data_IF_192176438543
#
_entry.id   IF_192176438543
#
_cell.length_a   1.000
_cell.length_b   1.000
_cell.length_c   1.000
_cell.angle_alpha   90.00
_cell.angle_beta   90.00
_cell.angle_gamma   90.00
#
_symmetry.space_group_name_H-M   'P 1'
#
loop_
_entity.id
_entity.type
_entity.pdbx_description
1 polymer ?
#
# COMPACT_ATOMS: atom_id res chain seq x y z
N UNK A 1 -1.97 20.12 41.82
CA UNK A 1 -1.28 19.30 41.13
C UNK A 1 -1.29 18.59 39.67
N UNK A 2 -1.40 19.50 38.79
CA UNK A 2 -1.61 19.45 37.51
C UNK A 2 -0.70 18.64 36.42
N UNK A 3 -1.16 17.08 36.63
CA UNK A 3 -0.17 16.63 35.39
C UNK A 3 -0.74 16.46 33.94
N UNK A 4 -0.31 17.77 33.53
CA UNK A 4 -0.44 18.05 32.16
C UNK A 4 0.68 17.02 31.36
N UNK A 5 0.40 16.15 31.16
CA UNK A 5 1.22 14.73 29.96
C UNK A 5 0.92 15.71 28.57
N UNK A 6 1.52 16.32 28.36
CA UNK A 6 1.95 16.65 26.82
C UNK A 6 2.18 15.46 26.47
N UNK A 7 1.61 14.75 25.61
CA UNK A 7 2.21 13.39 24.71
C UNK A 7 2.99 13.94 23.92
N UNK A 8 4.60 14.08 23.04
CA UNK A 8 4.93 14.11 22.27
C UNK A 8 4.64 13.73 21.39
N UNK A 9 3.92 14.87 20.87
CA UNK A 9 3.83 14.59 19.02
C UNK A 9 4.66 14.28 18.12
N UNK A 10 5.80 13.77 18.43
CA UNK A 10 7.01 13.72 17.46
C UNK A 10 8.39 12.49 18.03
N UNK A 11 7.82 11.91 19.04
CA UNK A 11 8.80 10.99 18.89
C UNK A 11 8.30 9.57 18.18
N UNK A 12 9.12 9.14 17.44
CA UNK A 12 9.16 8.28 16.72
C UNK A 12 9.69 7.14 17.41
N UNK A 13 8.75 5.90 17.05
CA UNK A 13 8.84 4.47 18.08
C UNK A 13 9.55 3.61 16.48
N UNK A 14 10.55 2.66 17.08
CA UNK A 14 11.16 1.56 16.53
C UNK A 14 10.23 0.43 16.21
N UNK A 15 9.52 -0.47 15.51
CA UNK A 15 9.22 -1.16 15.65
C UNK A 15 9.65 -2.62 14.36
N UNK A 16 9.86 -3.86 15.18
CA UNK A 16 10.64 -5.02 14.53
C UNK A 16 9.20 -5.00 13.53
N UNK A 17 9.42 -5.57 12.56
CA UNK A 17 8.48 -6.35 11.73
C UNK A 17 8.99 -7.14 10.36
N UNK A 18 8.21 -8.04 10.16
CA UNK A 18 8.14 -8.87 9.04
C UNK A 18 7.28 -8.20 7.65
N UNK A 19 7.56 -8.98 6.64
CA UNK A 19 6.74 -7.91 5.73
C UNK A 19 6.78 -9.15 4.79
N UNK A 20 5.25 -9.46 4.06
CA UNK A 20 4.86 -10.59 3.07
C UNK A 20 3.80 -9.91 2.27
N UNK A 21 3.29 -10.24 1.12
CA UNK A 21 2.63 -10.14 0.06
C UNK A 21 1.97 -11.71 -0.25
N UNK A 22 0.74 -10.96 -0.82
CA UNK A 22 -0.22 -12.42 -1.46
C UNK A 22 -0.64 -11.78 -2.30
N UNK A 23 -1.17 -12.51 -3.82
CA UNK A 23 -1.93 -12.21 -4.66
C UNK A 23 -3.36 -13.05 -4.60
N UNK A 24 -4.53 -12.73 -4.74
CA UNK A 24 -5.45 -12.92 -4.67
C UNK A 24 -5.86 -14.27 -5.58
N UNK A 25 -5.02 -14.72 -6.13
CA UNK A 25 -5.44 -15.58 -7.20
C UNK A 25 -3.76 -16.64 -8.17
N UNK A 26 -3.64 -17.91 -7.57
CA UNK A 26 -2.79 -18.49 -8.21
C UNK A 26 -2.03 -18.31 -9.51
N UNK A 27 -0.84 -18.30 -9.67
CA UNK A 27 -0.71 -17.89 -11.32
C UNK A 27 -0.43 -16.40 -11.57
N UNK A 28 0.66 -16.17 -12.26
CA UNK A 28 0.77 -14.62 -12.59
C UNK A 28 -0.58 -13.89 -13.32
N UNK A 29 -2.02 -13.80 -13.23
CA UNK A 29 -2.95 -13.86 -13.88
C UNK A 29 -3.80 -12.88 -12.73
N UNK A 30 -3.13 -12.91 -11.76
CA UNK A 30 -4.12 -11.83 -10.34
C UNK A 30 -3.99 -10.56 -11.12
N UNK A 31 -5.01 -9.54 -10.80
CA UNK A 31 -5.14 -8.33 -10.68
C UNK A 31 -5.42 -7.96 -9.34
N UNK A 32 -5.10 -8.53 -8.22
CA UNK A 32 -5.17 -7.66 -7.22
C UNK A 32 -3.96 -8.52 -5.89
N UNK A 33 -3.21 -7.84 -5.36
CA UNK A 33 -2.61 -8.11 -4.56
C UNK A 33 -2.69 -7.53 -3.10
N UNK A 34 -2.56 -8.33 -1.82
CA UNK A 34 -2.00 -7.31 -0.91
C UNK A 34 -1.19 -7.44 0.27
N UNK A 35 -0.36 -6.82 0.86
CA UNK A 35 1.08 -6.40 1.36
C UNK A 35 0.53 -6.26 3.08
N UNK A 36 1.37 -6.80 3.67
CA UNK A 36 0.95 -6.52 5.16
C UNK A 36 2.37 -6.10 5.39
N UNK A 37 2.16 -5.37 6.94
CA UNK A 37 3.11 -5.67 7.69
C UNK A 37 3.08 -5.73 9.25
N UNK A 38 3.74 -6.93 9.35
CA UNK A 38 3.83 -7.77 10.81
C UNK A 38 4.51 -7.71 11.61
N UNK A 39 4.19 -7.18 13.20
CA UNK A 39 4.90 -7.48 14.72
C UNK A 39 6.00 -8.56 14.72
N UNK A 40 7.17 -8.38 14.58
CA UNK A 40 7.50 -9.44 15.19
C UNK A 40 7.03 -10.24 16.85
N UNK A 41 7.18 -9.54 17.83
CA UNK A 41 6.71 -9.17 18.88
C UNK A 41 5.80 -9.97 19.15
N UNK A 42 4.58 -9.34 18.04
CA UNK A 42 3.13 -10.17 18.76
C UNK A 42 2.67 -11.23 17.65
N UNK A 43 3.36 -11.31 16.51
CA UNK A 43 2.66 -11.85 15.39
C UNK A 43 1.29 -11.01 14.50
N UNK A 44 0.83 -10.07 15.32
CA UNK A 44 0.01 -9.08 14.64
C UNK A 44 0.07 -8.39 13.49
N UNK A 45 -0.87 -8.09 12.53
CA UNK A 45 -0.86 -7.39 11.70
C UNK A 45 -0.93 -5.90 11.95
N UNK A 46 0.12 -4.69 11.82
CA UNK A 46 0.20 -3.74 12.02
C UNK A 46 -0.28 -2.77 11.14
N UNK A 47 -0.23 -3.42 10.02
CA UNK A 47 -0.89 -2.83 8.53
C UNK A 47 -0.53 -3.47 7.41
N UNK A 48 -1.66 -2.78 6.31
CA UNK A 48 -2.16 -3.54 5.18
C UNK A 48 -2.18 -2.41 3.56
N UNK A 49 -1.60 -2.71 2.73
CA UNK A 49 -2.03 -1.89 1.38
C UNK A 49 -2.34 -3.05 0.50
N UNK A 50 -3.52 -2.47 0.12
CA UNK A 50 -4.42 -3.54 -1.18
C UNK A 50 -3.72 -2.99 -2.60
N UNK A 51 -3.42 -3.61 -3.67
CA UNK A 51 -3.14 -3.24 -4.24
C UNK A 51 -3.79 -3.87 -6.26
N UNK A 52 -4.67 -2.86 -6.35
CA UNK A 52 -5.19 -3.45 -7.90
C UNK A 52 -4.40 -3.08 -9.40
N UNK A 53 -4.73 -4.28 -10.23
CA UNK A 53 -4.18 -3.59 -11.53
C UNK A 53 -5.64 -3.12 -12.30
N UNK A 54 -6.78 -3.35 -11.69
CA UNK A 54 -7.97 -2.91 -12.54
C UNK A 54 -8.99 -1.85 -11.41
N UNK A 55 -9.11 -1.34 -12.09
CA UNK A 55 -10.48 -0.14 -11.81
C UNK A 55 -12.09 -0.45 -12.34
N UNK A 56 -13.05 -0.66 -11.32
CA UNK A 56 -13.93 -0.66 -12.18
C UNK A 56 -14.93 0.50 -12.60
N UNK A 57 -14.45 1.72 -12.43
CA UNK A 57 -14.85 2.84 -12.81
C UNK A 57 -14.36 3.44 -14.31
N UNK A 58 -12.96 2.75 -13.92
CA UNK A 58 -11.94 3.09 -15.26
C UNK A 58 -12.47 1.81 -16.63
N UNK A 59 -13.20 0.63 -16.52
CA UNK A 59 -13.53 0.16 -17.14
C UNK A 59 -14.73 0.03 -17.53
N UNK A 60 -15.87 0.97 -16.87
CA UNK A 60 -17.06 1.53 -17.00
C UNK A 60 -16.98 2.53 -17.55
N UNK A 61 -15.67 3.73 -17.61
CA UNK A 61 -15.61 4.77 -18.11
C UNK A 61 -15.27 4.69 -20.31
N UNK A 62 -14.44 3.74 -20.38
CA UNK A 62 -13.56 3.51 -21.04
C UNK A 62 -14.45 2.73 -22.05
N UNK A 63 -15.73 1.96 -21.72
CA UNK A 63 -16.39 1.47 -22.53
C UNK A 63 -17.82 2.19 -22.71
N UNK A 64 -17.88 3.35 -22.37
CA UNK A 64 -18.81 4.80 -22.36
C UNK A 64 -18.15 5.53 -23.42
N UNK A 65 -16.70 5.60 -23.13
CA UNK A 65 -16.43 6.34 -24.06
C UNK A 65 -16.10 5.42 -26.29
N UNK A 66 -17.03 4.91 -25.70
CA UNK A 66 -16.64 4.16 -27.62
C UNK A 66 -15.73 3.79 -28.06
N UNK A 67 -14.12 3.73 -28.31
CA UNK A 67 -13.36 4.22 -28.32
C UNK A 67 -12.80 5.82 -28.34
N UNK A 68 -13.48 6.29 -28.10
CA UNK A 68 -13.03 7.98 -27.61
C UNK A 68 -12.02 7.73 -26.97
N UNK A 69 -10.59 7.67 -27.24
CA UNK A 69 -9.44 7.47 -26.41
C UNK A 69 -8.83 9.02 -25.67
N UNK A 70 -9.40 10.48 -26.40
CA UNK A 70 -8.63 11.30 -25.59
C UNK A 70 -9.52 11.55 -24.72
N UNK A 71 -11.03 11.36 -24.70
CA UNK A 71 -12.05 11.93 -23.72
C UNK A 71 -11.91 10.86 -22.27
N UNK A 72 -11.78 9.98 -22.62
CA UNK A 72 -11.09 8.46 -21.36
C UNK A 72 -9.91 9.06 -20.83
N UNK A 73 -9.09 9.43 -21.52
CA UNK A 73 -7.72 9.79 -21.04
C UNK A 73 -7.98 11.07 -20.14
N UNK A 74 -8.37 12.08 -20.70
CA UNK A 74 -8.55 13.07 -19.60
C UNK A 74 -9.45 13.10 -18.50
N UNK A 75 -10.27 12.51 -18.72
CA UNK A 75 -11.25 12.01 -17.21
C UNK A 75 -10.56 10.87 -16.19
N UNK A 76 -9.61 10.03 -17.18
CA UNK A 76 -8.70 9.46 -16.22
C UNK A 76 -7.58 9.86 -15.62
N UNK A 77 -6.88 10.97 -15.89
CA UNK A 77 -5.94 12.13 -15.54
C UNK A 77 -6.59 12.33 -13.77
N UNK A 78 -8.60 12.74 -14.24
CA UNK A 78 -8.79 12.79 -13.05
C UNK A 78 -8.88 12.26 -11.67
N UNK A 79 -9.53 11.07 -12.31
CA UNK A 79 -9.56 10.08 -11.53
C UNK A 79 -9.06 9.54 -11.14
N UNK A 80 -7.92 9.25 -11.26
CA UNK A 80 -6.40 9.06 -10.44
C UNK A 80 -5.42 10.30 -9.84
N UNK A 81 -6.07 11.56 -10.10
CA UNK A 81 -5.60 12.72 -9.29
C UNK A 81 -6.29 13.06 -7.95
N UNK A 82 -7.67 12.39 -8.34
CA UNK A 82 -8.73 12.36 -6.98
C UNK A 82 -8.49 11.40 -6.03
N UNK A 83 -7.15 10.35 -6.76
CA UNK A 83 -7.09 9.10 -5.20
C UNK A 83 -8.72 7.98 -5.79
N UNK A 84 -9.39 8.59 -6.62
CA UNK A 84 -10.68 7.34 -6.89
C UNK A 84 -10.20 6.17 -7.25
N UNK A 85 -9.19 5.70 -8.00
CA UNK A 85 -8.63 5.01 -8.71
C UNK A 85 -7.78 4.09 -8.30
N UNK A 86 -8.86 2.86 -8.30
CA UNK A 86 -8.23 1.68 -7.77
C UNK A 86 -7.20 0.64 -8.56
N UNK A 87 -6.50 1.42 -9.54
CA UNK A 87 -5.31 0.86 -10.03
C UNK A 87 -3.93 1.65 -9.68
N UNK A 88 -2.75 1.01 -9.09
CA UNK A 88 -1.75 1.30 -8.51
C UNK A 88 -1.11 1.42 -10.27
N UNK A 89 0.12 2.67 -9.80
CA UNK A 89 1.27 2.81 -11.03
C UNK A 89 2.47 2.14 -10.38
N UNK A 90 2.27 1.08 -11.57
CA UNK A 90 3.06 -0.32 -11.18
C UNK A 90 3.28 -1.45 -12.12
N UNK A 91 4.36 -2.51 -11.84
CA UNK A 91 4.01 -3.65 -12.55
C UNK A 91 3.85 -5.04 -11.71
N UNK A 92 3.51 -5.92 -12.10
CA UNK A 92 3.11 -7.08 -10.98
C UNK A 92 4.40 -7.58 -10.29
N UNK A 93 5.25 -7.58 -10.67
CA UNK A 93 6.53 -7.77 -10.45
C UNK A 93 7.38 -6.52 -9.10
N UNK A 94 6.43 -5.70 -9.25
CA UNK A 94 7.27 -4.53 -8.24
C UNK A 94 5.98 -4.52 -7.21
N UNK A 95 5.35 -4.89 -6.75
CA UNK A 95 3.97 -4.69 -5.96
C UNK A 95 4.82 -5.36 -4.84
N UNK A 96 5.50 -6.00 -4.18
CA UNK A 96 6.27 -6.22 -3.15
C UNK A 96 6.83 -4.65 -2.39
N UNK A 97 7.99 -4.16 -3.84
CA UNK A 97 8.86 -3.03 -3.41
C UNK A 97 7.71 -1.64 -3.15
N UNK A 98 6.75 -1.79 -4.17
CA UNK A 98 5.80 -0.70 -4.23
C UNK A 98 4.80 -0.30 -2.64
N UNK A 99 4.19 -1.55 -2.63
CA UNK A 99 3.30 -1.85 -1.50
C UNK A 99 4.66 -1.06 0.24
N UNK A 100 5.57 -1.67 0.01
CA UNK A 100 6.48 -1.86 1.54
C UNK A 100 6.82 -0.18 1.17
N UNK A 101 7.04 0.38 -0.09
CA UNK A 101 7.00 1.96 -0.10
C UNK A 101 6.14 2.81 0.83
N UNK A 102 4.84 1.85 0.39
CA UNK A 102 3.65 2.88 0.95
C UNK A 102 3.69 2.29 2.43
N UNK A 103 3.37 0.98 2.90
CA UNK A 103 3.76 0.64 4.24
C UNK A 103 4.67 1.84 4.94
N UNK A 104 5.80 1.69 4.49
CA UNK A 104 6.93 2.47 5.61
C UNK A 104 6.29 3.86 5.44
N UNK A 105 5.97 4.68 4.21
CA UNK A 105 6.27 6.24 4.77
C UNK A 105 4.75 6.59 5.57
N UNK A 106 3.98 5.39 5.42
CA UNK A 106 2.36 5.40 6.16
C UNK A 106 2.72 5.66 7.60
N UNK A 107 3.56 4.89 7.95
CA UNK A 107 3.54 3.94 9.14
C UNK A 107 4.29 5.62 10.00
N UNK A 108 5.28 6.33 9.41
CA UNK A 108 5.69 7.63 10.12
C UNK A 108 4.80 8.62 9.67
N UNK A 109 4.42 8.93 9.12
CA UNK A 109 2.80 9.97 8.84
C UNK A 109 2.06 9.70 9.15
N UNK A 110 1.75 8.58 10.15
CA UNK A 110 0.24 8.69 10.40
C UNK A 110 0.15 8.33 11.68
N UNK A 111 1.39 6.83 12.24
CA UNK A 111 1.49 6.48 13.46
C UNK A 111 2.76 6.69 14.26
N UNK A 112 3.63 7.65 14.07
CA UNK A 112 4.94 7.93 14.51
C UNK A 112 5.33 6.91 14.75
N UNK A 113 5.56 5.84 13.70
CA UNK A 113 6.29 4.24 13.67
C UNK A 113 7.15 4.57 12.83
N UNK A 114 8.88 3.66 13.44
CA UNK A 114 9.80 2.83 12.02
C UNK A 114 9.66 1.85 12.29
N UNK A 115 9.16 1.18 10.82
CA UNK A 115 9.55 -0.30 10.66
C UNK A 115 10.71 -0.65 10.61
N UNK A 116 11.13 -1.56 11.21
CA UNK A 116 12.37 -2.24 11.06
C UNK A 116 12.97 -3.86 10.42
N UNK A 117 12.70 -3.94 9.50
CA UNK A 117 13.02 -5.41 8.80
C UNK A 117 14.13 -6.10 10.33
N UNK A 118 13.58 -7.30 11.12
CA UNK A 118 14.80 -7.80 11.59
C UNK A 118 15.75 -8.64 10.68
N UNK A 119 16.87 -8.32 10.77
CA UNK A 119 17.84 -8.68 9.90
C UNK A 119 18.08 -10.03 10.36
N UNK A 120 17.78 -10.94 10.20
CA UNK A 120 17.43 -12.42 10.05
C UNK A 120 18.28 -12.76 9.02
N UNK A 121 19.87 -13.10 9.10
CA UNK A 121 21.04 -13.68 8.70
C UNK A 121 20.18 -14.96 7.97
N UNK A 122 20.23 -15.19 6.83
CA UNK A 122 20.25 -16.05 5.87
C UNK A 122 21.70 -17.18 6.17
N UNK A 123 21.22 -18.26 7.22
CA UNK A 123 21.83 -19.09 6.90
C UNK A 123 22.25 -19.68 5.81
N UNK A 124 23.76 -19.58 5.95
CA UNK A 124 24.66 -20.90 5.09
C UNK A 124 24.76 -22.29 5.64
#
# INVERSE_FOLDING_TARGET
MEENGISDSTTIIDAAVSFDGTWAKRGFTSLTGVVFVISIDTGEVLDYHVMSKSCRKCSLKNSQCEGNVEEFEEWRREHVASGDCDINQGSSPAMEAEGASVLWNRSIELHNMRYKMDGVRRGQ
#
